data_IF_700545068133
#
_entry.id   IF_700545068133
#
_cell.length_a   1.000
_cell.length_b   1.000
_cell.length_c   1.000
_cell.angle_alpha   90.00
_cell.angle_beta   90.00
_cell.angle_gamma   90.00
#
_symmetry.space_group_name_H-M   'P 1'
#
loop_
_entity.id
_entity.type
_entity.pdbx_description
1 polymer ?
#
# COMPACT_ATOMS: atom_id res chain seq x y z
N UNK A 1 -4.25 -16.15 -36.91
CA UNK A 1 -3.38 -15.59 -35.57
C UNK A 1 -3.21 -16.46 -34.75
N UNK A 2 -2.03 -16.98 -34.03
CA UNK A 2 -1.61 -17.93 -33.36
C UNK A 2 -2.13 -17.88 -32.25
N UNK A 3 -2.94 -19.09 -32.13
CA UNK A 3 -3.73 -19.43 -30.42
C UNK A 3 -2.82 -19.10 -29.55
N UNK A 4 -1.36 -19.43 -29.43
CA UNK A 4 -1.14 -19.38 -28.01
C UNK A 4 -0.30 -17.91 -27.93
N UNK A 5 -0.02 -17.42 -28.87
CA UNK A 5 -0.01 -15.42 -28.85
C UNK A 5 -1.08 -14.97 -28.20
N UNK A 6 -2.26 -15.28 -28.32
CA UNK A 6 -3.59 -15.07 -28.52
C UNK A 6 -3.69 -15.41 -26.80
N UNK A 7 -3.87 -16.01 -26.74
CA UNK A 7 -3.75 -16.85 -24.90
C UNK A 7 -2.51 -16.12 -24.07
N UNK A 8 -1.68 -15.88 -24.25
CA UNK A 8 -0.39 -15.05 -23.82
C UNK A 8 -0.67 -13.62 -23.59
N UNK A 9 -0.93 -13.25 -24.92
CA UNK A 9 -1.81 -11.52 -24.60
C UNK A 9 -2.88 -11.70 -23.42
N UNK A 10 -4.27 -12.67 -23.70
CA UNK A 10 -5.19 -12.53 -23.06
C UNK A 10 -4.65 -12.30 -21.53
N UNK A 11 -3.91 -13.53 -21.11
CA UNK A 11 -3.40 -13.72 -19.38
C UNK A 11 -2.27 -12.26 -19.46
N UNK A 12 -1.20 -11.51 -19.77
CA UNK A 12 -0.74 -10.38 -20.13
C UNK A 12 -1.57 -9.18 -19.96
N UNK A 13 -2.81 -8.80 -20.49
CA UNK A 13 -4.02 -8.27 -20.05
C UNK A 13 -4.86 -8.71 -18.68
N UNK A 14 -4.90 -9.67 -18.13
CA UNK A 14 -5.40 -9.49 -16.87
C UNK A 14 -4.90 -9.58 -15.91
N UNK A 15 -3.24 -10.00 -15.95
CA UNK A 15 -2.27 -9.41 -14.55
C UNK A 15 -2.39 -8.01 -15.17
N UNK A 16 -2.14 -7.21 -15.86
CA UNK A 16 -1.92 -5.94 -16.33
C UNK A 16 -3.11 -5.23 -15.82
N UNK A 17 -4.67 -5.52 -15.63
CA UNK A 17 -5.35 -5.08 -15.02
C UNK A 17 -6.07 -5.30 -13.84
N UNK A 18 -5.05 -5.70 -13.30
CA UNK A 18 -4.50 -6.41 -11.47
C UNK A 18 -3.63 -5.81 -10.92
N UNK A 19 -2.85 -5.29 -11.95
CA UNK A 19 -1.30 -4.47 -11.10
C UNK A 19 -1.39 -3.37 -11.00
N UNK A 20 -1.32 -2.63 -9.42
CA UNK A 20 -1.34 -1.90 -8.99
C UNK A 20 -0.71 -0.95 -9.54
N UNK A 21 0.77 -0.79 -10.25
CA UNK A 21 1.67 0.02 -10.62
C UNK A 21 0.56 0.84 -11.83
N UNK A 22 -0.58 -0.12 -12.42
CA UNK A 22 -1.36 0.23 -13.39
C UNK A 22 -2.83 0.95 -13.06
N UNK A 23 -3.35 0.32 -12.52
CA UNK A 23 -4.61 0.57 -12.06
C UNK A 23 -4.86 1.84 -10.46
N UNK A 24 -3.92 1.74 -10.03
CA UNK A 24 -3.91 2.90 -8.93
C UNK A 24 -4.04 4.18 -9.17
N UNK A 25 -3.28 4.17 -10.30
CA UNK A 25 -3.75 5.67 -10.63
C UNK A 25 -4.51 6.54 -11.22
N UNK A 26 -5.52 5.58 -11.48
CA UNK A 26 -6.93 6.56 -12.02
C UNK A 26 -8.01 6.71 -11.16
N UNK A 27 -7.45 5.70 -9.38
CA UNK A 27 -8.47 5.39 -8.57
C UNK A 27 -7.97 6.63 -7.34
N UNK A 28 -6.81 7.16 -7.52
CA UNK A 28 -5.98 7.79 -6.87
C UNK A 28 -6.98 9.63 -6.43
N UNK A 29 -7.40 9.95 -5.16
CA UNK A 29 -8.67 11.07 -5.04
C UNK A 29 -7.44 12.22 -5.23
N UNK A 30 -7.63 13.47 -5.33
CA UNK A 30 -7.35 14.46 -5.61
C UNK A 30 -6.19 14.85 -4.15
N UNK A 31 -5.05 15.60 -3.73
CA UNK A 31 -4.57 15.74 -2.56
C UNK A 31 -5.56 16.60 -1.80
N UNK A 32 -5.88 16.67 -0.50
CA UNK A 32 -6.28 17.39 0.52
C UNK A 32 -6.12 18.91 0.43
N UNK A 33 -6.49 20.01 1.51
CA UNK A 33 -5.64 21.02 1.81
C UNK A 33 -4.75 20.87 2.77
N UNK A 34 -4.94 19.98 3.85
CA UNK A 34 -3.76 19.27 4.74
C UNK A 34 -2.66 18.27 3.96
N UNK A 35 -2.52 17.57 5.57
CA UNK A 35 -1.25 16.57 4.70
C UNK A 35 -2.41 15.43 4.28
N UNK A 36 -1.39 14.35 3.19
CA UNK A 36 -1.98 13.05 3.25
C UNK A 36 -0.95 12.01 4.34
N UNK A 37 -1.29 11.19 4.81
CA UNK A 37 -1.36 10.36 5.17
C UNK A 37 -1.73 8.69 5.00
N UNK A 38 -0.48 8.05 4.01
CA UNK A 38 -0.74 6.36 3.36
C UNK A 38 -0.33 5.61 4.69
N UNK A 39 -1.52 4.82 5.19
CA UNK A 39 -1.26 3.56 5.82
C UNK A 39 -1.54 2.08 4.83
N UNK A 40 -0.92 1.10 4.64
CA UNK A 40 -1.22 -0.01 4.59
C UNK A 40 -1.22 -1.29 4.62
N UNK A 41 -1.34 -2.18 4.45
CA UNK A 41 -1.61 -3.86 4.78
C UNK A 41 -1.74 -4.95 3.59
N UNK A 42 -0.54 -5.92 3.27
CA UNK A 42 -1.10 -6.59 2.39
C UNK A 42 -0.12 -7.00 1.13
N UNK A 43 0.04 -7.89 0.65
CA UNK A 43 0.88 -8.86 -0.46
C UNK A 43 1.66 -7.47 -0.93
N UNK A 44 0.39 -6.72 -1.42
CA UNK A 44 0.98 -5.64 -2.65
C UNK A 44 0.88 -4.54 -1.53
N UNK A 45 0.82 -3.88 -0.47
CA UNK A 45 1.10 -2.86 -0.18
C UNK A 45 2.71 -2.01 -0.61
N UNK A 46 3.47 -2.74 -0.51
CA UNK A 46 5.04 -2.01 -0.85
C UNK A 46 4.43 -1.37 -2.57
N UNK A 47 4.10 -2.25 -3.58
CA UNK A 47 3.92 -2.21 -4.75
C UNK A 47 2.66 -0.85 -5.33
N UNK A 48 1.75 -1.10 -3.99
CA UNK A 48 0.41 0.44 -4.06
C UNK A 48 1.14 1.61 -3.60
N UNK A 49 1.92 1.59 -2.63
CA UNK A 49 2.73 2.75 -2.06
C UNK A 49 3.57 3.21 -3.08
N UNK A 50 4.54 2.47 -3.59
CA UNK A 50 5.34 3.05 -4.74
C UNK A 50 4.34 3.59 -6.13
N UNK A 51 3.27 2.99 -6.16
CA UNK A 51 2.44 3.78 -7.12
C UNK A 51 1.44 4.68 -6.50
N UNK A 52 1.24 5.22 -5.60
CA UNK A 52 0.87 6.10 -4.93
C UNK A 52 2.02 7.93 -4.81
N UNK A 53 3.50 6.86 -4.83
CA UNK A 53 4.41 7.95 -4.73
C UNK A 53 4.87 8.65 -6.16
N UNK A 54 4.67 7.28 -7.43
CA UNK A 54 5.14 8.19 -8.65
C UNK A 54 3.90 8.79 -9.09
N UNK A 55 2.64 8.77 -8.54
CA UNK A 55 1.58 9.83 -9.53
C UNK A 55 0.78 10.82 -8.24
N UNK A 56 1.20 11.27 -6.96
CA UNK A 56 0.98 11.79 -6.16
C UNK A 56 1.93 13.22 -6.44
N UNK A 57 1.54 14.45 -6.28
CA UNK A 57 1.86 15.55 -6.48
C UNK A 57 3.29 15.98 -5.65
N UNK A 58 4.59 16.45 -6.41
CA UNK A 58 5.73 16.24 -5.49
C UNK A 58 5.31 17.51 -4.77
N UNK A 59 4.80 18.41 -4.82
CA UNK A 59 4.63 19.82 -3.51
C UNK A 59 3.39 19.54 -2.78
N UNK A 60 2.78 18.48 -2.81
CA UNK A 60 1.76 18.13 -2.27
C UNK A 60 1.89 17.19 -0.81
N UNK A 61 1.95 17.20 0.27
CA UNK A 61 2.73 16.48 1.65
C UNK A 61 2.04 15.22 1.50
N UNK A 62 2.73 14.83 1.07
CA UNK A 62 2.75 12.72 1.81
C UNK A 62 3.60 12.40 2.64
N UNK A 63 3.49 11.50 3.71
CA UNK A 63 4.04 10.64 4.39
C UNK A 63 3.14 9.21 4.93
N UNK A 64 3.37 8.24 5.47
CA UNK A 64 3.32 7.09 5.57
C UNK A 64 3.85 5.81 6.14
N UNK A 65 3.09 4.56 6.07
CA UNK A 65 3.60 3.31 6.44
C UNK A 65 2.92 2.42 5.68
N UNK A 66 3.24 1.43 5.14
CA UNK A 66 3.23 0.02 4.34
C UNK A 66 3.35 -0.99 5.29
N UNK A 67 2.57 -1.68 5.50
CA UNK A 67 3.53 -3.46 6.05
C UNK A 67 3.29 -4.24 4.51
N UNK A 68 4.06 -5.06 4.23
CA UNK A 68 4.14 -6.26 3.25
C UNK A 68 5.02 -7.26 4.13
N UNK A 69 5.00 -8.64 3.29
CA UNK A 69 5.53 -9.79 3.76
C UNK A 69 6.87 -10.00 3.41
N UNK A 70 7.91 -10.39 4.62
CA UNK A 70 9.22 -10.48 4.50
C UNK A 70 9.88 -10.57 2.58
N UNK A 71 11.07 -10.07 2.23
CA UNK A 71 11.58 -9.88 1.24
C UNK A 71 10.51 -9.42 -0.42
N UNK A 72 9.44 -8.62 0.15
CA UNK A 72 8.88 -7.89 -1.05
C UNK A 72 8.70 -6.54 -0.75
N UNK A 73 9.66 -5.84 0.00
CA UNK A 73 9.58 -4.57 0.16
C UNK A 73 10.13 -3.90 -1.28
N UNK A 74 10.13 -2.56 -0.83
CA UNK A 74 9.76 -1.85 -2.51
C UNK A 74 10.37 -0.22 -1.85
N UNK A 75 11.56 0.16 -2.90
CA UNK A 75 12.41 0.88 -2.43
C UNK A 75 11.27 2.39 -2.84
N UNK A 76 10.52 3.25 -1.83
CA UNK A 76 9.76 4.41 -1.71
C UNK A 76 10.93 5.76 -0.71
N UNK A 77 9.82 6.38 -1.39
CA UNK A 77 11.12 7.74 -0.49
C UNK A 77 9.92 8.52 0.51
N UNK A 78 8.85 8.74 0.46
CA UNK A 78 8.06 9.09 0.88
C UNK A 78 7.00 8.53 2.56
N UNK A 79 6.36 6.97 1.66
CA UNK A 79 5.82 6.32 2.60
C UNK A 79 7.00 4.99 3.14
N UNK A 80 7.17 4.61 4.08
CA UNK A 80 7.86 3.94 5.00
C UNK A 80 7.34 2.43 4.60
N UNK A 81 8.27 1.39 3.94
CA UNK A 81 7.68 0.00 3.54
C UNK A 81 8.35 -0.42 5.15
N UNK A 82 7.65 -1.29 6.33
CA UNK A 82 8.13 -2.74 6.98
C UNK A 82 7.58 -3.71 6.05
N UNK A 83 8.71 -4.98 6.50
CA UNK A 83 8.64 -6.36 6.61
C UNK A 83 8.14 -7.07 7.21
N UNK A 84 7.28 -8.14 7.42
CA UNK A 84 6.68 -8.51 8.65
C UNK A 84 6.20 -10.01 8.43
N UNK A 85 6.10 -10.87 9.32
CA UNK A 85 5.32 -12.08 9.38
C UNK A 85 3.89 -12.58 8.35
N UNK A 86 4.15 -13.56 7.73
CA UNK A 86 2.77 -13.87 6.74
C UNK A 86 3.03 -15.40 6.58
N UNK A 87 2.17 -16.32 6.95
CA UNK A 87 0.59 -16.26 7.32
C UNK A 87 0.78 -15.95 8.84
N UNK A 88 1.71 -16.00 9.54
CA UNK A 88 1.78 -15.76 10.88
C UNK A 88 1.94 -14.67 11.25
N UNK A 89 1.33 -13.88 12.39
CA UNK A 89 1.54 -12.26 12.72
C UNK A 89 3.59 -12.65 13.29
N UNK A 90 3.96 -11.68 13.77
CA UNK A 90 5.18 -11.18 14.48
C UNK A 90 5.37 -9.84 14.96
N UNK A 91 6.25 -9.59 16.25
CA UNK A 91 6.14 -8.72 16.39
C UNK A 91 6.71 -7.36 15.65
N UNK A 92 7.00 -7.19 14.28
CA UNK A 92 7.63 -6.36 13.26
C UNK A 92 6.18 -5.77 13.03
N UNK A 93 5.10 -6.96 12.74
CA UNK A 93 3.66 -6.75 12.08
C UNK A 93 2.96 -5.83 13.48
N UNK A 94 3.42 -6.19 14.27
CA UNK A 94 2.22 -5.59 15.69
C UNK A 94 2.67 -4.18 16.02
N UNK A 95 4.74 -3.87 15.93
CA UNK A 95 5.45 -2.96 15.83
C UNK A 95 4.31 -2.09 15.12
N UNK A 96 4.64 -1.80 13.77
CA UNK A 96 3.91 -1.41 12.61
C UNK A 96 2.27 -0.76 13.03
N UNK A 97 1.26 -1.85 13.13
CA UNK A 97 0.22 -1.61 13.29
C UNK A 97 -0.17 -0.82 14.64
N UNK A 98 1.10 -0.70 15.85
CA UNK A 98 0.52 0.15 16.81
C UNK A 98 1.32 1.24 16.33
N UNK A 99 1.94 1.49 15.54
CA UNK A 99 2.64 3.10 14.87
C UNK A 99 1.65 3.98 14.01
N UNK A 100 0.80 2.75 13.12
CA UNK A 100 -0.29 3.18 12.07
C UNK A 100 -1.44 3.82 12.94
N UNK A 101 -2.22 3.00 13.98
CA UNK A 101 -3.06 3.61 14.92
C UNK A 101 -2.63 4.55 15.48
N UNK A 102 -1.23 4.98 16.00
CA UNK A 102 -1.43 6.32 16.50
C UNK A 102 -0.72 7.38 15.84
N UNK A 103 -0.58 7.50 14.08
CA UNK A 103 -0.36 8.39 13.06
C UNK A 103 -2.03 8.91 12.98
N UNK A 104 -2.82 7.53 12.80
CA UNK A 104 -4.38 8.40 12.40
C UNK A 104 -4.65 8.88 13.40
N UNK A 105 -4.24 8.86 15.01
CA UNK A 105 -5.22 9.43 15.80
C UNK A 105 -4.81 10.73 15.79
N UNK A 106 -3.83 11.27 14.91
CA UNK A 106 -3.18 12.98 15.27
C UNK A 106 -3.86 12.82 14.07
N UNK A 107 -4.86 12.73 12.79
CA UNK A 107 -5.03 13.33 11.58
C UNK A 107 -5.99 14.83 11.94
N UNK A 108 -6.00 15.53 11.26
CA UNK A 108 -6.63 16.77 11.55
C UNK A 108 -8.08 16.78 10.28
N UNK A 109 -9.23 17.61 10.60
CA UNK A 109 -9.93 16.81 9.41
C UNK A 109 -9.98 17.70 7.94
N UNK A 110 -8.74 18.22 7.73
CA UNK A 110 -8.35 18.56 6.68
C UNK A 110 -7.36 17.70 5.83
N UNK A 111 -6.68 16.54 6.89
CA UNK A 111 -5.77 16.04 5.96
C UNK A 111 -6.81 14.62 5.16
N UNK A 112 -6.01 13.81 4.32
CA UNK A 112 -6.21 12.50 3.91
C UNK A 112 -6.14 11.01 4.16
N UNK A 113 -6.63 10.28 4.99
CA UNK A 113 -6.23 9.12 4.78
C UNK A 113 -6.44 7.97 4.06
N UNK A 114 -4.95 7.62 3.76
CA UNK A 114 -5.10 6.82 2.15
C UNK A 114 -4.92 5.76 2.35
N UNK A 115 -5.43 4.61 3.05
CA UNK A 115 -5.81 2.96 3.33
C UNK A 115 -5.35 2.09 1.97
N UNK A 116 -4.26 1.40 1.38
CA UNK A 116 -3.71 0.56 0.45
C UNK A 116 -4.24 -0.94 1.42
N UNK A 117 -4.81 -1.21 1.24
CA UNK A 117 -5.55 -2.97 1.35
C UNK A 117 -5.35 -3.82 0.17
N UNK A 118 -4.91 -4.95 0.97
CA UNK A 118 -4.57 -6.22 -0.29
C UNK A 118 -4.47 -7.51 0.80
N UNK A 119 -4.68 -8.81 -0.08
CA UNK A 119 -4.08 -10.05 0.69
C UNK A 119 -3.18 -9.83 1.68
N UNK A 120 -3.80 -10.46 2.83
CA UNK A 120 -2.52 -10.94 3.97
C UNK A 120 -2.76 -10.03 4.89
N UNK A 121 -3.57 -8.87 4.55
CA UNK A 121 -3.64 -7.96 5.72
C UNK A 121 -3.97 -8.53 7.36
N UNK A 122 -4.66 -9.43 7.11
CA UNK A 122 -4.94 -9.85 8.77
C UNK A 122 -3.66 -11.11 9.67
N UNK A 123 -2.84 -11.28 8.90
CA UNK A 123 -1.25 -11.07 9.66
C UNK A 123 -0.56 -10.07 9.93
N UNK A 124 -0.20 -9.12 8.89
CA UNK A 124 0.04 -8.03 8.56
C UNK A 124 0.10 -6.89 9.53
N UNK A 125 -1.19 -6.84 10.08
CA UNK A 125 -1.29 -5.32 10.47
C UNK A 125 -2.49 -6.45 11.76
N UNK A 126 -1.58 -6.59 12.40
CA UNK A 126 -2.79 -7.79 14.11
C UNK A 126 -2.10 -6.44 15.21
N UNK A 127 -2.97 -6.28 15.63
CA UNK A 127 -2.97 -5.48 17.35
C UNK A 127 -3.60 -5.83 18.31
N UNK A 128 -3.16 -6.70 18.57
CA UNK A 128 -4.13 -7.11 20.10
C UNK A 128 -4.82 -5.88 21.09
N UNK A 129 -5.99 -5.96 21.86
CA UNK A 129 -6.66 -5.42 22.60
C UNK A 129 -5.19 -5.33 23.39
N UNK A 130 -5.35 -4.18 24.52
CA UNK A 130 -4.88 -4.91 25.89
C UNK A 130 -5.67 -4.91 26.75
#
# INVERSE_FOLDING_TARGET
>A
MDPKQLLIQSFQAAVAAADPLKILPGHLPHPPSGRTLVIGAGKAAASMALAVEQHWPRDAPLEGLVITRYRHGLPTRRVRVIEAGHPVPDEAGESAAREILQRTRSLAPSDLLLALISGGGSALLSLPVE
#
